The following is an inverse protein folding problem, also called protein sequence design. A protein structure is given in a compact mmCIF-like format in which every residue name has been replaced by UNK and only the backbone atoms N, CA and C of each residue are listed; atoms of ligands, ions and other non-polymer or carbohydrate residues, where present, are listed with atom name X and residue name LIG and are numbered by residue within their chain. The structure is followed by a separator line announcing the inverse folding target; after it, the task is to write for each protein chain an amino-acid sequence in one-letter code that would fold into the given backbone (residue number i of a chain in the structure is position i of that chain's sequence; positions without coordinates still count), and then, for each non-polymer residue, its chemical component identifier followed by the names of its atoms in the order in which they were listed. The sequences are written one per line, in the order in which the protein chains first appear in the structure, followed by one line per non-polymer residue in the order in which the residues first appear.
data_IF_043787179264
#
_entry.id   IF_043787179264
#
_cell.length_a   1.000
_cell.length_b   1.000
_cell.length_c   1.000
_cell.angle_alpha   90.00
_cell.angle_beta   90.00
_cell.angle_gamma   90.00
#
_symmetry.space_group_name_H-M   'P 1'
#
loop_
_entity.id
_entity.type
_entity.pdbx_description
1 polymer ?
#
# COMPACT_ATOMS: atom_id res chain seq x y z
N UNK A 1 8.94 -4.35 -2.73
CA UNK A 1 8.00 -5.20 -1.66
C UNK A 1 6.83 -4.28 -1.39
N UNK A 2 7.44 -3.20 -0.57
CA UNK A 2 6.33 -2.62 0.41
C UNK A 2 5.28 -1.82 -0.51
N UNK A 3 5.27 -1.03 -1.58
CA UNK A 3 4.04 -1.10 -2.86
C UNK A 3 3.57 -1.87 -3.09
N UNK A 4 3.48 -2.79 -3.15
CA UNK A 4 2.75 -4.24 -3.98
C UNK A 4 1.84 -4.94 -2.50
N UNK A 5 2.70 -4.73 -1.32
CA UNK A 5 2.19 -4.95 0.26
C UNK A 5 0.83 -3.93 -0.03
N UNK A 6 1.31 -2.73 0.49
CA UNK A 6 0.13 -1.82 0.85
C UNK A 6 -0.88 -1.86 -0.84
N UNK A 7 -0.79 -1.69 -1.56
CA UNK A 7 -1.70 -2.31 -2.87
C UNK A 7 -2.40 -3.16 -2.49
N UNK A 8 -2.10 -4.30 -2.06
CA UNK A 8 -2.40 -5.68 -1.81
C UNK A 8 -3.54 -5.40 -0.59
N UNK A 9 -3.49 -4.82 -0.04
CA UNK A 9 -3.77 -4.26 1.86
C UNK A 9 -5.54 -3.49 1.18
N UNK A 10 -4.88 -2.62 0.63
CA UNK A 10 -6.18 -2.02 0.00
C UNK A 10 -7.46 -2.25 -0.57
N UNK A 11 -7.09 -3.02 -1.63
CA UNK A 11 -8.04 -4.24 -2.30
C UNK A 11 -9.00 -5.17 -1.40
N UNK A 12 -10.43 -4.82 -2.23
CA UNK A 12 -11.55 -5.44 -1.64
C UNK A 12 -11.15 -7.33 -1.05
N UNK A 13 -11.83 -7.44 0.12
CA UNK A 13 -11.72 -9.09 0.89
C UNK A 13 -10.39 -8.49 2.16
N UNK A 14 -9.96 -9.53 2.38
CA UNK A 14 -9.12 -9.76 3.68
C UNK A 14 -7.76 -9.81 3.29
N UNK A 15 -6.89 -8.79 3.45
CA UNK A 15 -5.23 -9.20 3.34
C UNK A 15 -4.84 -10.17 3.88
N UNK A 16 -4.09 -11.04 2.74
CA UNK A 16 -3.81 -12.18 3.61
C UNK A 16 -2.10 -12.05 3.14
N UNK A 17 -1.33 -11.92 4.18
CA UNK A 17 0.31 -11.99 4.17
C UNK A 17 0.48 -13.89 4.22
N UNK A 18 1.68 -14.25 2.96
CA UNK A 18 2.46 -14.99 3.45
C UNK A 18 3.53 -14.70 4.23
N UNK A 19 3.61 -16.44 4.97
CA UNK A 19 4.69 -16.43 6.08
C UNK A 19 5.76 -15.74 5.35
N UNK A 20 7.10 -14.94 6.10
CA UNK A 20 7.81 -14.49 5.52
C UNK A 20 8.27 -13.46 4.62
N UNK A 21 7.04 -13.02 4.18
CA UNK A 21 7.13 -11.81 3.41
C UNK A 21 7.52 -10.90 4.37
N UNK A 22 6.90 -10.44 5.29
CA UNK A 22 7.08 -9.86 6.17
C UNK A 22 8.53 -9.45 6.84
N UNK A 23 8.94 -10.59 6.54
CA UNK A 23 10.53 -10.26 7.23
C UNK A 23 11.36 -10.13 5.76
N UNK A 24 11.10 -10.37 4.49
CA UNK A 24 11.53 -10.18 3.13
C UNK A 24 12.06 -11.62 3.13
N UNK A 25 11.96 -12.70 3.26
CA UNK A 25 11.97 -14.07 2.78
C UNK A 25 12.00 -14.26 1.35
N UNK A 26 12.79 -14.78 0.91
CA UNK A 26 13.02 -15.16 -1.07
C UNK A 26 12.39 -16.59 -0.97
N UNK A 27 12.23 -17.30 -1.81
CA UNK A 27 11.81 -18.67 -2.52
C UNK A 27 12.07 -18.72 -3.91
N UNK A 28 12.32 -19.51 -4.68
CA UNK A 28 12.58 -20.28 -5.54
C UNK A 28 11.05 -21.11 -6.08
N UNK A 29 10.59 -21.80 -6.73
CA UNK A 29 9.72 -22.74 -7.26
C UNK A 29 9.58 -24.18 -5.94
N UNK A 30 8.90 -25.11 -5.72
CA UNK A 30 8.31 -25.78 -4.86
C UNK A 30 9.67 -26.82 -5.06
N UNK A 31 10.41 -27.22 -3.98
CA UNK A 31 9.78 -27.20 -2.65
C UNK A 31 10.58 -25.74 -1.93
N UNK A 32 10.93 -24.83 -1.87
CA UNK A 32 11.85 -23.90 -1.78
C UNK A 32 10.90 -22.38 -1.48
N UNK A 33 9.62 -22.39 -2.01
CA UNK A 33 8.76 -21.44 -1.55
C UNK A 33 8.12 -21.37 -0.48
N UNK A 34 8.60 -22.88 0.28
CA UNK A 34 8.03 -23.30 1.62
C UNK A 34 8.96 -23.34 2.95
N UNK A 35 10.44 -22.80 2.49
CA UNK A 35 11.39 -22.94 3.39
C UNK A 35 10.37 -22.66 4.99
N UNK A 36 11.98 -23.23 5.67
CA UNK A 36 10.92 -22.91 7.41
C UNK A 36 11.17 -21.22 7.78
N UNK A 37 10.43 -20.76 8.88
CA UNK A 37 10.80 -19.60 9.16
C UNK A 37 12.16 -19.06 9.45
N UNK A 38 12.62 -17.87 9.26
CA UNK A 38 13.91 -17.18 10.01
C UNK A 38 13.40 -16.98 10.93
N UNK A 39 13.84 -17.34 12.20
CA UNK A 39 13.42 -16.40 13.44
C UNK A 39 14.69 -15.52 13.83
N UNK A 40 15.96 -15.90 13.46
CA UNK A 40 17.26 -14.70 13.91
C UNK A 40 17.29 -13.64 13.27
N UNK A 41 16.79 -12.62 14.37
CA UNK A 41 16.41 -10.82 13.45
C UNK A 41 17.54 -10.90 12.51
N UNK A 42 18.85 -11.00 12.97
CA UNK A 42 19.87 -10.80 11.85
C UNK A 42 19.73 -11.31 10.41
N UNK A 43 18.83 -11.83 10.31
CA UNK A 43 18.68 -12.40 8.69
C UNK A 43 17.28 -12.29 8.28
N UNK A 44 16.48 -11.01 9.17
CA UNK A 44 15.52 -10.53 8.61
C UNK A 44 15.77 -9.11 8.12
N UNK A 45 14.40 -8.65 7.38
CA UNK A 45 14.77 -7.03 7.12
C UNK A 45 13.48 -6.57 7.78
N UNK A 46 14.24 -6.10 9.29
CA UNK A 46 13.52 -5.78 10.40
C UNK A 46 12.75 -3.66 9.44
N UNK A 47 13.36 -3.20 8.67
CA UNK A 47 12.27 -2.62 7.97
C UNK A 47 11.15 -2.58 7.18
N UNK A 48 11.76 -3.97 6.67
CA UNK A 48 10.42 -4.44 5.81
C UNK A 48 9.38 -4.74 7.34
N UNK A 49 9.82 -5.34 7.93
CA UNK A 49 8.79 -5.83 9.39
C UNK A 49 8.30 -4.81 10.07
N UNK A 50 8.88 -3.90 10.24
CA UNK A 50 8.40 -1.84 10.94
C UNK A 50 7.32 -1.51 9.70
N UNK A 51 7.69 -1.65 8.65
CA UNK A 51 6.82 -1.34 7.70
C UNK A 51 5.46 -2.14 7.61
N UNK A 52 5.48 -3.53 7.34
CA UNK A 52 4.09 -4.39 7.61
C UNK A 52 3.29 -3.76 8.77
N UNK A 53 3.96 -3.98 9.44
CA UNK A 53 3.23 -3.63 11.32
C UNK A 53 2.53 -2.45 11.55
N UNK A 54 3.31 -1.46 10.35
CA UNK A 54 2.62 -0.15 10.90
C UNK A 54 0.81 -0.28 9.62
N UNK A 55 1.56 -1.02 8.63
CA UNK A 55 0.49 -0.87 7.51
C UNK A 55 -0.96 -1.64 7.97
N UNK A 56 -0.93 -2.67 8.62
CA UNK A 56 -1.83 -3.85 9.98
C UNK A 56 -2.43 -3.11 10.16
N UNK A 57 -1.47 -1.82 11.03
CA UNK A 57 -2.09 -0.99 12.26
C UNK A 57 -3.10 0.59 12.35
N UNK A 58 -3.12 0.43 10.49
CA UNK A 58 -4.09 1.03 9.97
C UNK A 58 -5.28 1.46 10.87
N UNK A 59 -6.03 2.55 11.28
CA UNK A 59 -7.04 2.38 12.42
C UNK A 59 -7.97 1.56 11.90
N UNK A 60 -8.97 1.45 12.91
CA UNK A 60 -10.03 -0.33 12.63
C UNK A 60 -11.40 0.64 12.06
N UNK A 61 -11.57 1.96 12.14
CA UNK A 61 -12.40 2.62 11.53
C UNK A 61 -12.43 2.60 9.93
N UNK A 62 -11.35 2.31 9.11
CA UNK A 62 -11.08 2.09 7.94
C UNK A 62 -11.52 0.78 7.65
N UNK A 63 -11.09 0.14 8.25
CA UNK A 63 -11.15 -1.66 7.84
C UNK A 63 -12.72 -1.93 7.23
N UNK A 64 -13.93 -1.63 7.16
CA UNK A 64 -15.24 -1.44 7.16
C UNK A 64 -15.18 -1.15 5.70
N UNK A 65 -14.40 0.06 5.19
CA UNK A 65 -14.39 0.64 3.88
C UNK A 65 -13.36 0.01 3.02
N UNK A 66 -12.19 -1.24 3.43
CA UNK A 66 -11.44 -1.61 3.06
C UNK A 66 -11.90 -2.95 2.58
N UNK A 67 -12.74 -3.63 3.38
CA UNK A 67 -13.19 -4.57 3.27
C UNK A 67 -14.34 -4.92 2.61
N UNK A 68 -15.77 -3.90 2.95
CA UNK A 68 -16.69 -3.46 2.30
C UNK A 68 -16.86 -2.96 1.21
N UNK A 69 -16.35 -1.82 1.37
CA UNK A 69 -16.53 -0.74 -0.06
C UNK A 69 -16.28 -1.02 -1.36
N UNK A 70 -17.10 -0.25 -2.19
CA UNK A 70 -16.74 -0.65 -3.59
C UNK A 70 -15.45 0.50 -4.12
N UNK A 71 -15.04 -0.45 -5.24
CA UNK A 71 -13.85 0.22 -6.03
C UNK A 71 -14.09 0.74 -6.98
N UNK A 72 -13.57 2.04 -6.85
CA UNK A 72 -14.03 3.06 -7.91
C UNK A 72 -12.44 3.73 -8.80
N UNK A 73 -12.09 3.63 -9.95
CA UNK A 73 -11.05 3.87 -10.44
C UNK A 73 -10.99 4.90 -10.78
N UNK A 74 -10.15 6.26 -10.47
CA UNK A 74 -10.06 7.34 -10.59
C UNK A 74 -9.03 7.67 -11.99
N UNK A 75 -8.14 6.75 -11.88
CA UNK A 75 -6.66 7.14 -13.25
C UNK A 75 -6.08 5.75 -12.86
N UNK A 76 -5.79 5.74 -14.35
CA UNK A 76 -4.69 4.49 -14.62
C UNK A 76 -4.37 5.05 -16.22
N UNK A 77 -2.76 5.21 -15.73
CA UNK A 77 -1.93 5.68 -16.72
C UNK A 77 -0.91 4.93 -16.90
N UNK A 78 -0.68 4.17 -17.96
CA UNK A 78 0.46 3.26 -17.76
C UNK A 78 1.76 3.97 -18.40
N UNK A 79 1.39 5.15 -19.13
CA UNK A 79 2.61 6.22 -19.77
C UNK A 79 3.49 6.49 -18.45
N UNK A 80 2.77 7.19 -17.41
CA UNK A 80 3.41 7.68 -16.19
C UNK A 80 3.51 6.77 -15.27
N UNK A 81 3.06 5.73 -15.08
CA UNK A 81 3.08 4.31 -14.04
C UNK A 81 2.15 5.00 -13.11
N UNK A 82 0.86 5.89 -13.25
CA UNK A 82 0.07 6.31 -12.08
C UNK A 82 -1.02 5.48 -12.01
N UNK A 83 -1.22 4.84 -11.39
CA UNK A 83 -2.20 4.02 -10.85
C UNK A 83 -3.10 5.26 -9.47
N UNK A 84 -4.39 5.42 -9.38
CA UNK A 84 -5.53 5.36 -8.53
C UNK A 84 -6.53 5.04 -8.55
N UNK A 85 -6.75 4.67 -7.69
CA UNK A 85 -8.28 4.00 -7.19
C UNK A 85 -8.76 4.66 -5.41
N UNK A 86 -10.28 4.56 -5.42
CA UNK A 86 -10.60 4.80 -4.64
C UNK A 86 -11.49 3.64 -3.97
N UNK A 87 -11.95 3.83 -2.46
CA UNK A 87 -12.81 2.66 -1.83
C UNK A 87 -13.91 3.32 -1.00
N UNK A 88 -14.93 3.40 -1.30
CA UNK A 88 -16.32 4.07 -0.85
C UNK A 88 -17.30 2.97 -0.43
N UNK A 89 -17.49 3.54 0.79
CA UNK A 89 -18.66 3.01 1.81
C UNK A 89 -18.96 4.48 2.48
N UNK A 90 -20.32 4.18 2.33
CA UNK A 90 -21.18 5.36 2.90
C UNK A 90 -20.48 6.90 2.58
N UNK A 91 -20.08 7.42 3.87
CA UNK A 91 -19.49 8.62 3.60
C UNK A 91 -17.94 9.00 3.34
N UNK A 92 -17.33 7.66 3.83
CA UNK A 92 -15.77 7.28 3.59
C UNK A 92 -15.63 6.95 2.58
N UNK A 93 -13.92 7.71 1.88
CA UNK A 93 -13.67 7.20 0.71
C UNK A 93 -12.05 7.32 1.47
N UNK A 94 -11.15 5.90 0.73
CA UNK A 94 -10.34 5.74 1.23
C UNK A 94 -9.27 5.76 -0.38
N UNK A 95 -8.64 6.30 -0.94
CA UNK A 95 -7.88 6.52 -1.61
C UNK A 95 -6.81 6.04 -1.70
N UNK A 96 -6.29 5.54 -3.29
CA UNK A 96 -4.51 4.97 -2.61
C UNK A 96 -4.32 5.12 -4.36
N UNK A 97 -2.96 5.68 -3.93
CA UNK A 97 -2.18 6.53 -5.09
C UNK A 97 -0.86 5.88 -5.55
N UNK A 98 -0.61 5.27 -6.41
CA UNK A 98 0.88 4.10 -6.72
C UNK A 98 1.18 4.74 -7.95
N UNK A 99 2.73 5.41 -7.54
CA UNK A 99 3.28 5.02 -8.47
C UNK A 99 4.34 4.20 -9.28
N UNK A 100 4.27 3.64 -9.99
CA UNK A 100 4.52 2.26 -10.97
C UNK A 100 5.71 2.89 -11.83
N UNK A 101 6.03 3.91 -12.37
CA UNK A 101 6.86 4.38 -13.26
C UNK A 101 8.28 4.50 -12.77
N UNK A 102 8.83 4.93 -13.81
CA UNK A 102 10.20 4.96 -13.48
C UNK A 102 10.44 6.69 -12.43
N UNK A 103 9.62 7.91 -12.97
CA UNK A 103 9.66 8.25 -13.16
C UNK A 103 8.67 9.42 -11.48
N UNK A 104 9.52 10.46 -10.88
CA UNK A 104 8.28 11.09 -10.01
C UNK A 104 7.35 11.97 -11.12
N UNK A 105 5.83 11.39 -9.94
CA UNK A 105 4.53 11.61 -10.44
C UNK A 105 4.37 12.80 -9.30
N UNK A 106 3.40 13.86 -10.08
CA UNK A 106 2.83 15.05 -8.97
C UNK A 106 1.12 14.82 -9.11
N UNK A 107 0.36 15.07 -8.20
CA UNK A 107 -0.92 14.32 -8.28
C UNK A 107 -1.49 15.32 -6.88
N UNK A 108 -2.73 16.37 -7.43
CA UNK A 108 -3.51 16.83 -6.16
C UNK A 108 -4.57 16.09 -5.70
N UNK A 109 -4.95 15.95 -4.33
CA UNK A 109 -5.69 15.32 -3.58
C UNK A 109 -6.04 15.47 -2.38
N UNK A 110 -6.90 15.75 -2.11
CA UNK A 110 -7.95 15.81 -0.68
C UNK A 110 -8.12 15.15 -0.28
N UNK A 111 -7.45 15.24 1.46
CA UNK A 111 -7.81 14.07 2.59
C UNK A 111 -6.65 14.29 3.34
N UNK A 112 -6.91 13.51 4.46
CA UNK A 112 -5.94 13.03 5.66
C UNK A 112 -5.43 11.87 5.21
N UNK A 113 -3.28 12.32 4.77
CA UNK A 113 -2.74 11.25 4.91
C UNK A 113 -2.83 9.73 5.93
N UNK A 114 -3.09 8.86 5.50
CA UNK A 114 -2.78 7.81 6.36
C UNK A 114 -1.50 6.97 6.62
N UNK A 115 -1.12 6.75 4.94
CA UNK A 115 0.22 6.25 5.02
C UNK A 115 0.95 6.50 3.96
N UNK A 116 2.60 6.85 3.79
CA UNK A 116 2.97 6.82 2.54
C UNK A 116 4.05 6.03 2.57
N UNK A 117 4.98 6.08 1.55
CA UNK A 117 6.51 5.23 1.02
C UNK A 117 6.81 6.04 0.25
N UNK A 118 8.14 6.88 0.14
CA UNK A 118 8.93 7.74 -0.81
C UNK A 118 7.50 8.81 -1.46
N UNK A 119 7.21 9.54 -0.64
CA UNK A 119 6.27 10.55 -1.13
C UNK A 119 7.04 12.31 -0.01
N UNK A 120 6.93 13.32 -0.92
CA UNK A 120 6.68 14.08 -0.34
C UNK A 120 5.30 15.18 -0.76
N UNK A 121 4.89 15.96 0.45
CA UNK A 121 3.90 16.67 0.47
C UNK A 121 4.14 17.87 0.47
N UNK A 122 3.38 18.63 -0.30
CA UNK A 122 3.40 20.37 -0.25
C UNK A 122 1.66 20.77 -0.43
N UNK A 123 0.61 21.12 0.64
CA UNK A 123 -1.00 21.62 0.66
C UNK A 123 -1.32 20.18 0.69
N UNK A 124 -1.79 20.29 -0.57
CA UNK A 124 -3.13 18.93 -1.13
C UNK A 124 -2.23 18.55 -2.32
N UNK A 125 -0.67 19.53 -2.93
CA UNK A 125 -0.03 18.53 -3.54
C UNK A 125 0.91 17.48 -3.24
N UNK A 126 1.16 16.02 -3.84
CA UNK A 126 1.89 14.83 -3.73
C UNK A 126 3.03 14.89 -4.54
N UNK A 127 3.95 14.66 -4.24
CA UNK A 127 5.32 14.40 -5.43
C UNK A 127 5.67 13.16 -4.78
N UNK A 128 4.99 11.44 -5.64
CA UNK A 128 5.16 10.36 -5.47
C UNK A 128 6.70 10.33 -6.22
N UNK A 129 7.17 9.49 -5.33
CA UNK A 129 8.68 9.02 -6.44
C UNK A 129 8.70 7.33 -6.89
N UNK A 130 9.52 7.09 -8.01
CA UNK A 130 9.24 5.57 -8.06
C UNK A 130 9.34 4.10 -6.89
N UNK A 131 8.04 3.64 -7.68
CA UNK A 131 7.80 2.79 -6.42
C UNK A 131 7.02 3.25 -4.89
N UNK A 132 6.67 4.26 -4.75
CA UNK A 132 6.30 5.42 -3.78
C UNK A 132 4.43 4.91 -4.23
N UNK A 133 4.06 5.24 -2.74
CA UNK A 133 2.74 5.36 -2.61
C UNK A 133 1.90 6.19 -1.57
N UNK A 134 0.47 6.52 -1.89
CA UNK A 134 0.47 7.27 -0.55
C UNK A 134 -0.99 6.57 -0.42
N UNK A 135 -1.94 6.45 0.80
CA UNK A 135 -2.97 5.99 1.25
C UNK A 135 -3.97 7.51 1.72
N UNK A 136 -4.87 8.19 1.14
CA UNK A 136 -5.63 8.94 2.15
C UNK A 136 -7.16 9.12 2.47
N UNK A 137 -7.58 9.12 3.37
CA UNK A 137 -8.60 9.10 4.02
C UNK A 137 -9.44 10.71 3.73
N UNK A 138 -10.55 10.80 3.33
CA UNK A 138 -11.89 11.56 2.67
C UNK A 138 -13.32 11.22 3.50
N UNK A 139 -13.46 11.94 3.69
CA UNK A 139 -14.86 12.13 4.08
C UNK A 139 -15.94 12.86 2.92
N UNK A 140 -16.84 12.66 2.40
CA UNK A 140 -17.71 13.31 1.70
C UNK A 140 -18.76 13.73 2.06
#
# INVERSE_FOLDING_TARGET
MKQVMAFTYIQPGVPCLYYGDEIGMTGANDPDCRKCMVWEEENQDLELLAFTKALIALPRKEAACLSEGRVYWHAVDPTNGLIWFERHLDEQVIQGIFNTGAETITVEAAGEERFNHLVTKEDQTYHIEPKGFVIINNKI
#
